data_IF_808467296220
#
_entry.id   IF_808467296220
#
_cell.length_a   1.000
_cell.length_b   1.000
_cell.length_c   1.000
_cell.angle_alpha   90.00
_cell.angle_beta   90.00
_cell.angle_gamma   90.00
#
_symmetry.space_group_name_H-M   'P 1'
#
loop_
_entity.id
_entity.type
_entity.pdbx_description
1 polymer ?
#
# COMPACT_ATOMS: atom_id res chain seq x y z
N UNK A 1 -15.47 3.58 -11.56
CA UNK A 1 -13.63 3.70 -11.57
C UNK A 1 -12.89 2.95 -12.16
N UNK A 2 -12.50 2.74 -12.84
CA UNK A 2 -11.32 1.39 -13.09
C UNK A 2 -10.26 0.98 -11.99
N UNK A 3 -10.00 -0.09 -11.63
CA UNK A 3 -8.99 -0.23 -10.88
C UNK A 3 -7.42 1.03 -11.45
N UNK A 4 -6.91 1.13 -10.75
CA UNK A 4 -5.57 1.44 -11.29
C UNK A 4 -4.85 0.88 -11.52
N UNK A 5 -4.17 0.43 -12.48
CA UNK A 5 -3.05 -1.20 -13.23
C UNK A 5 -1.92 -1.39 -12.59
N UNK A 6 -1.64 -0.17 -11.26
CA UNK A 6 -0.37 -0.40 -10.53
C UNK A 6 -0.78 -0.44 -8.85
N UNK A 7 -0.74 -0.93 -7.81
CA UNK A 7 -0.38 -0.92 -6.43
C UNK A 7 0.94 -0.78 -5.15
N UNK A 8 1.06 0.12 -5.37
CA UNK A 8 2.06 0.11 -3.81
C UNK A 8 1.35 -0.39 -2.40
N UNK A 9 1.98 -1.67 -1.80
CA UNK A 9 1.72 -2.27 -0.86
C UNK A 9 2.37 -1.36 -0.15
N UNK A 10 1.76 -0.60 0.97
CA UNK A 10 2.43 0.07 2.52
C UNK A 10 2.32 -0.61 3.65
N UNK A 11 1.22 -1.20 3.62
CA UNK A 11 0.63 -2.05 5.45
C UNK A 11 0.12 -3.48 4.81
N UNK A 12 0.15 -4.39 5.76
CA UNK A 12 -0.47 -5.95 5.62
C UNK A 12 -1.02 -6.55 6.80
N UNK A 13 -2.03 -6.89 6.92
CA UNK A 13 -2.37 -7.24 8.53
C UNK A 13 -3.57 -8.50 8.25
N UNK A 14 -3.58 -9.60 8.91
CA UNK A 14 -4.73 -10.38 8.80
C UNK A 14 -6.38 -9.63 9.59
N UNK A 15 -6.06 -8.81 10.40
CA UNK A 15 -7.01 -8.03 10.90
C UNK A 15 -7.40 -6.72 9.76
N UNK A 16 -8.32 -6.08 9.33
CA UNK A 16 -9.03 -5.05 8.83
C UNK A 16 -8.42 -3.96 9.49
N UNK A 17 -9.15 -3.85 11.00
CA UNK A 17 -8.89 -2.74 11.17
C UNK A 17 -7.23 -2.74 11.81
N UNK A 18 -6.48 -3.59 12.32
CA UNK A 18 -5.09 -3.07 12.56
C UNK A 18 -4.29 -2.87 10.94
N UNK A 19 -4.39 -3.19 9.86
CA UNK A 19 -4.33 -2.96 9.35
C UNK A 19 -4.52 -1.18 8.50
N UNK A 20 -5.82 -0.45 8.72
CA UNK A 20 -6.36 0.50 8.39
C UNK A 20 -5.87 1.11 9.56
N UNK A 21 -5.42 1.19 10.84
CA UNK A 21 -4.85 1.62 11.78
C UNK A 21 -3.09 1.79 11.90
N UNK A 22 -2.38 0.52 10.86
CA UNK A 22 -1.58 0.62 10.57
C UNK A 22 -1.01 2.22 9.50
N UNK A 23 -2.00 2.24 8.34
CA UNK A 23 -2.43 3.50 7.54
C UNK A 23 -1.99 4.56 8.14
N UNK A 24 -3.32 4.87 9.37
CA UNK A 24 -3.45 6.00 9.71
C UNK A 24 -1.75 6.69 10.14
N UNK A 25 -1.14 5.91 10.65
CA UNK A 25 0.21 6.44 11.66
C UNK A 25 1.13 6.39 10.64
N UNK A 26 0.95 5.13 9.42
CA UNK A 26 2.24 5.76 8.32
C UNK A 26 1.76 7.15 7.43
N UNK A 27 0.59 7.01 7.32
CA UNK A 27 0.25 8.57 6.52
C UNK A 27 0.70 9.89 8.06
N UNK A 28 0.79 9.85 8.60
CA UNK A 28 0.84 10.68 9.93
C UNK A 28 2.84 10.94 9.74
N UNK A 29 3.25 9.65 9.99
CA UNK A 29 4.54 9.41 9.76
C UNK A 29 5.30 10.01 8.38
N UNK A 30 4.75 9.44 7.62
CA UNK A 30 5.50 9.97 5.90
C UNK A 30 4.38 11.03 5.09
N UNK A 31 4.08 11.99 6.07
CA UNK A 31 3.12 12.88 5.68
C UNK A 31 3.32 13.64 4.24
N UNK A 32 4.59 13.93 3.99
CA UNK A 32 5.29 14.48 2.65
C UNK A 32 5.38 13.32 1.62
N UNK A 33 5.05 12.14 1.86
CA UNK A 33 5.04 11.32 0.74
C UNK A 33 3.39 10.98 0.43
N UNK A 34 2.31 10.86 1.60
CA UNK A 34 1.55 9.92 1.52
C UNK A 34 0.23 10.31 1.98
N UNK A 35 0.09 12.00 2.37
CA UNK A 35 -0.86 12.76 2.69
C UNK A 35 -1.57 13.37 1.44
N UNK A 36 -1.23 13.19 -0.28
CA UNK A 36 -2.25 13.50 -0.93
C UNK A 36 -2.32 11.85 -1.78
N UNK A 37 -2.53 10.82 -1.21
CA UNK A 37 -2.83 9.17 -1.56
C UNK A 37 -4.07 8.74 -0.48
N UNK A 38 -5.05 8.36 -1.48
CA UNK A 38 -6.39 7.46 -0.56
C UNK A 38 -5.92 6.21 -1.02
N UNK A 39 -5.84 5.43 -0.06
CA UNK A 39 -5.50 3.81 0.15
C UNK A 39 -6.63 2.61 -0.73
N UNK A 40 -6.50 1.92 -0.76
CA UNK A 40 -7.48 1.07 -0.83
C UNK A 40 -6.80 -0.48 -0.35
N UNK A 41 -8.07 -0.81 0.71
CA UNK A 41 -7.97 -1.77 1.84
C UNK A 41 -8.40 -2.87 1.05
N UNK A 42 -7.69 -4.34 0.56
CA UNK A 42 -7.96 -5.15 -0.22
C UNK A 42 -7.80 -6.68 0.19
N UNK A 43 -8.80 -7.54 0.68
CA UNK A 43 -7.74 -8.91 1.08
C UNK A 43 -7.00 -9.53 -0.08
N UNK A 44 -5.85 -9.83 0.11
CA UNK A 44 -5.55 -10.97 -0.55
C UNK A 44 -4.79 -12.26 -0.27
N UNK A 45 -4.40 -13.48 -0.84
CA UNK A 45 -3.99 -14.33 -0.03
C UNK A 45 -2.72 -13.62 -0.40
N UNK A 46 -2.21 -14.49 0.43
CA UNK A 46 -0.41 -14.59 0.87
C UNK A 46 -0.08 -16.15 0.66
N UNK A 47 1.10 -16.35 0.31
CA UNK A 47 1.58 -17.68 0.50
C UNK A 47 2.36 -18.07 2.00
N UNK A 48 2.16 -17.04 2.90
CA UNK A 48 2.38 -17.56 4.14
C UNK A 48 0.98 -18.43 5.01
N UNK A 49 -0.25 -18.51 3.92
CA UNK A 49 -0.74 -19.59 5.07
C UNK A 49 -2.25 -19.47 4.36
N UNK A 50 -3.30 -20.26 4.85
CA UNK A 50 -4.41 -20.45 4.67
C UNK A 50 -5.44 -18.97 4.75
N UNK A 51 -4.98 -18.30 5.58
CA UNK A 51 -5.63 -16.74 5.85
C UNK A 51 -5.06 -15.82 4.86
N UNK A 52 -5.84 -14.93 4.13
CA UNK A 52 -5.58 -13.77 3.11
C UNK A 52 -5.36 -12.90 4.29
N UNK A 53 -4.23 -12.05 3.28
CA UNK A 53 -4.55 -10.30 4.46
C UNK A 53 -5.10 -9.45 4.05
N UNK A 54 -5.66 -8.32 5.09
CA UNK A 54 -5.47 -6.89 4.31
C UNK A 54 -4.64 -6.88 4.04
N UNK A 55 -4.59 -6.02 2.66
CA UNK A 55 -3.38 -5.32 2.33
C UNK A 55 -3.69 -3.63 1.96
N UNK A 56 -3.17 -2.85 2.48
CA UNK A 56 -3.64 -1.74 2.32
C UNK A 56 -2.73 -1.34 1.07
N UNK A 57 -3.28 -0.60 -0.16
CA UNK A 57 -2.83 -0.34 -1.28
C UNK A 57 -2.71 1.02 -1.81
N UNK A 58 -1.91 2.07 -2.02
CA UNK A 58 -1.56 2.96 -2.89
C UNK A 58 -1.77 2.63 -4.41
N UNK A 59 -2.70 2.81 -5.11
CA UNK A 59 -3.32 2.86 -6.85
C UNK A 59 -2.45 3.91 -7.72
N UNK A 60 -1.50 2.99 -8.90
CA UNK A 60 -0.88 4.11 -9.68
C UNK A 60 -1.25 3.99 -11.52
N UNK A 61 -0.85 5.06 -11.95
CA UNK A 61 -1.43 4.56 -13.61
C UNK A 61 -0.34 3.91 -14.41
N UNK A 62 1.00 3.99 -13.89
CA UNK A 62 2.33 3.14 -13.88
C UNK A 62 2.84 2.69 -13.32
N UNK A 63 3.52 1.90 -14.01
CA UNK A 63 5.30 1.69 -13.15
C UNK A 63 5.84 2.31 -12.39
N UNK A 64 6.45 3.50 -13.13
CA UNK A 64 7.29 4.07 -13.01
C UNK A 64 6.74 5.10 -12.06
N UNK A 65 5.47 5.52 -12.13
CA UNK A 65 5.17 6.47 -11.05
C UNK A 65 4.80 5.52 -9.45
N UNK A 66 4.38 4.00 -9.68
CA UNK A 66 4.55 3.22 -8.48
C UNK A 66 5.66 3.48 -7.40
N UNK A 67 6.93 2.98 -8.39
CA UNK A 67 8.07 2.92 -8.15
C UNK A 67 8.76 4.37 -7.93
N UNK A 68 8.30 5.43 -8.22
CA UNK A 68 9.19 6.41 -7.71
C UNK A 68 8.32 6.86 -5.88
N UNK A 69 7.02 6.79 -6.05
CA UNK A 69 6.42 6.67 -4.77
C UNK A 69 6.67 5.90 -3.65
N UNK A 70 6.94 4.68 -4.30
CA UNK A 70 7.79 3.32 -3.56
C UNK A 70 9.22 3.93 -3.09
N UNK A 71 9.76 4.43 -4.01
CA UNK A 71 11.28 4.86 -3.98
C UNK A 71 10.81 6.42 -2.72
N UNK A 72 10.55 7.48 -2.76
CA UNK A 72 10.54 8.40 -1.75
C UNK A 72 10.01 7.85 0.03
N UNK A 73 9.11 6.65 -0.46
CA UNK A 73 8.42 6.35 1.17
C UNK A 73 9.81 5.37 1.35
N UNK A 74 10.68 4.79 0.38
CA UNK A 74 11.75 3.88 0.88
C UNK A 74 13.13 4.89 1.69
N UNK A 75 13.33 6.08 1.01
CA UNK A 75 14.13 7.39 1.30
C UNK A 75 13.91 7.63 2.68
N UNK A 76 12.45 8.01 3.24
CA UNK A 76 11.68 8.32 4.42
C UNK A 76 12.31 7.80 5.10
N UNK A 77 12.32 6.41 4.96
CA UNK A 77 12.79 5.09 6.44
C UNK A 77 11.55 4.25 6.13
N UNK A 78 10.89 4.33 5.16
CA UNK A 78 9.15 3.30 5.33
C UNK A 78 9.56 2.51 4.58
N UNK A 79 8.47 1.27 4.19
CA UNK A 79 8.36 -0.02 3.53
C UNK A 79 7.56 -0.13 2.44
N UNK A 80 7.46 -0.31 1.57
CA UNK A 80 6.77 -0.37 0.22
C UNK A 80 7.08 -2.13 -1.02
N UNK A 81 6.12 -2.46 -1.08
CA UNK A 81 5.86 -3.10 -2.46
C UNK A 81 5.27 -2.76 -3.31
N UNK A 82 5.76 -2.85 -4.38
CA UNK A 82 4.96 -2.45 -6.37
C UNK A 82 4.53 -3.55 -6.36
N UNK A 83 3.42 -3.76 -7.14
CA UNK A 83 2.97 -4.80 -7.54
C UNK A 83 1.55 -4.50 -8.88
N UNK A 84 1.44 -5.34 -9.77
CA UNK A 84 1.09 -5.16 -11.06
C UNK A 84 -0.77 -5.15 -10.75
N UNK A 85 -1.96 -4.41 -10.55
CA UNK A 85 -2.80 -4.83 -9.95
C UNK A 85 -3.79 -5.61 -11.58
N UNK A 86 -3.74 -7.52 -10.96
CA UNK A 86 -4.31 -8.21 -11.99
C UNK A 86 -5.66 -8.30 -11.90
#
# INVERSE_FOLDING_TARGET
MKPKPWGIQVAGNFRRSAAANQWVRLRKQFSAVLAGHDPVISRIRTPMGRRGIYAVRIGANSRGEADSICAKLRAAGGACIVSRNR
#
